data_IF_801443311646
#
_entry.id   IF_801443311646
#
_cell.length_a   1.000
_cell.length_b   1.000
_cell.length_c   1.000
_cell.angle_alpha   90.00
_cell.angle_beta   90.00
_cell.angle_gamma   90.00
#
_symmetry.space_group_name_H-M   'P 1'
#
loop_
_entity.id
_entity.type
_entity.pdbx_description
1 polymer ?
#
# COMPACT_ATOMS: atom_id res chain seq x y z
N UNK A 1 16.75 42.57 -23.19
CA UNK A 1 17.85 42.32 -22.69
C UNK A 1 17.03 42.47 -21.03
N UNK A 2 17.03 41.68 -20.42
CA UNK A 2 15.96 42.05 -19.00
C UNK A 2 16.06 40.62 -18.48
N UNK A 3 17.23 39.74 -17.92
CA UNK A 3 17.65 39.32 -17.14
C UNK A 3 18.06 39.47 -15.71
N UNK A 4 17.15 40.65 -14.82
CA UNK A 4 17.98 41.55 -13.94
C UNK A 4 17.22 41.27 -12.97
N UNK A 5 16.28 40.94 -12.80
CA UNK A 5 16.13 40.34 -10.77
C UNK A 5 15.53 38.70 -9.95
N UNK A 6 16.23 38.04 -11.22
CA UNK A 6 16.14 36.73 -10.61
C UNK A 6 17.98 36.19 -10.26
N UNK A 7 18.19 36.34 -9.13
CA UNK A 7 19.67 35.46 -8.92
C UNK A 7 19.48 33.90 -8.82
N UNK A 8 20.28 33.49 -10.33
CA UNK A 8 20.10 32.11 -10.19
C UNK A 8 20.01 31.20 -8.98
N UNK A 9 18.93 30.67 -8.99
CA UNK A 9 18.17 30.11 -7.86
C UNK A 9 16.48 30.09 -7.50
N UNK A 10 16.01 31.53 -8.27
CA UNK A 10 14.72 31.95 -7.69
C UNK A 10 13.47 30.93 -7.97
N UNK A 11 13.68 30.28 -8.37
CA UNK A 11 12.88 29.15 -9.27
C UNK A 11 13.04 28.43 -8.11
N UNK A 12 14.04 27.64 -7.80
CA UNK A 12 14.42 26.17 -6.96
C UNK A 12 13.75 27.11 -5.23
N UNK A 13 14.36 28.28 -5.32
CA UNK A 13 13.99 28.60 -3.96
C UNK A 13 12.11 29.03 -3.54
N UNK A 14 11.30 29.18 -4.78
CA UNK A 14 9.66 28.94 -4.76
C UNK A 14 9.73 27.44 -4.64
N UNK A 15 10.44 26.46 -5.46
CA UNK A 15 10.10 25.60 -5.44
C UNK A 15 10.42 24.86 -3.42
N UNK A 16 11.23 25.41 -3.20
CA UNK A 16 11.75 24.80 -1.79
C UNK A 16 10.72 25.19 -0.72
N UNK A 17 10.37 26.42 -1.04
CA UNK A 17 9.27 27.19 0.04
C UNK A 17 7.87 26.23 -0.57
N UNK A 18 7.54 26.12 -1.36
CA UNK A 18 6.15 25.19 -1.76
C UNK A 18 6.48 23.72 -1.11
N UNK A 19 7.58 23.28 -0.92
CA UNK A 19 7.79 21.81 -0.80
C UNK A 19 7.78 21.98 1.25
N UNK A 20 8.64 23.03 1.24
CA UNK A 20 8.62 23.45 2.93
C UNK A 20 6.91 23.20 3.57
N UNK A 21 6.37 24.49 2.63
CA UNK A 21 4.90 24.78 3.36
C UNK A 21 4.37 22.92 2.95
N UNK A 22 4.46 22.27 2.20
CA UNK A 22 3.31 21.28 1.76
C UNK A 22 3.81 19.92 3.06
N UNK A 23 5.34 20.32 3.16
CA UNK A 23 5.91 19.23 4.38
C UNK A 23 5.18 19.61 5.87
N UNK A 24 5.10 21.02 6.29
CA UNK A 24 4.36 21.55 7.52
C UNK A 24 3.02 21.62 7.45
N UNK A 25 2.37 21.81 6.41
CA UNK A 25 0.98 21.53 6.30
C UNK A 25 0.73 19.76 6.68
N UNK A 26 1.32 18.75 5.59
CA UNK A 26 1.36 17.35 6.11
C UNK A 26 1.57 17.06 7.64
N UNK A 27 2.63 17.74 8.01
CA UNK A 27 2.93 17.31 9.49
C UNK A 27 1.84 18.25 10.90
N UNK A 28 1.47 18.82 10.35
CA UNK A 28 0.28 19.56 10.99
C UNK A 28 -0.72 18.77 11.18
N UNK A 29 -1.27 17.76 10.51
CA UNK A 29 -2.38 16.83 10.16
C UNK A 29 -1.89 15.71 10.59
N UNK A 30 -0.53 15.81 10.94
CA UNK A 30 -0.33 14.46 11.63
C UNK A 30 -1.13 14.15 13.07
N UNK A 31 -1.67 13.37 13.95
CA UNK A 31 -2.29 13.34 14.99
C UNK A 31 -1.13 13.10 16.24
N UNK A 32 -1.47 14.00 16.92
CA UNK A 32 -0.52 14.27 18.23
C UNK A 32 -1.21 13.71 19.72
N UNK A 33 0.21 13.16 20.32
CA UNK A 33 -0.34 12.41 21.58
C UNK A 33 1.25 10.87 21.75
N UNK A 34 -0.10 10.05 22.38
CA UNK A 34 0.96 9.05 22.37
C UNK A 34 0.68 8.15 21.60
N UNK A 35 1.37 7.42 21.23
CA UNK A 35 1.08 6.36 19.80
C UNK A 35 1.05 4.80 20.61
N UNK A 36 0.30 3.84 20.02
CA UNK A 36 0.30 2.86 20.95
C UNK A 36 1.39 2.08 20.67
N UNK A 37 2.10 1.16 22.14
CA UNK A 37 3.08 0.57 21.11
C UNK A 37 3.22 -0.65 20.31
N UNK A 38 1.86 -1.08 20.11
CA UNK A 38 1.49 -2.36 19.75
C UNK A 38 0.59 -2.15 18.94
N UNK A 39 0.14 -2.88 17.41
CA UNK A 39 -0.55 -2.53 16.63
C UNK A 39 -1.83 -3.08 16.99
N UNK A 40 -3.26 -2.78 17.35
CA UNK A 40 -4.06 -3.55 17.50
C UNK A 40 -4.36 -4.79 16.74
N UNK A 41 -4.40 -4.64 15.31
CA UNK A 41 -4.98 -5.73 14.37
C UNK A 41 -3.84 -6.96 14.54
N UNK A 42 -2.71 -6.56 14.46
CA UNK A 42 -1.83 -7.66 14.25
C UNK A 42 -0.62 -8.04 15.68
N UNK A 43 -0.83 -6.97 17.12
CA UNK A 43 -0.20 -6.73 18.02
C UNK A 43 1.43 -6.42 17.36
N UNK A 44 2.23 -6.01 16.64
CA UNK A 44 3.37 -5.85 16.08
C UNK A 44 3.92 -4.65 16.60
N UNK A 45 5.00 -4.33 16.85
CA UNK A 45 5.93 -3.20 17.51
C UNK A 45 5.92 -2.62 16.73
N UNK A 46 4.67 -0.97 16.65
CA UNK A 46 4.53 -0.51 16.17
C UNK A 46 5.84 0.15 15.93
N UNK A 47 6.94 0.82 17.03
CA UNK A 47 8.37 1.78 17.23
C UNK A 47 9.54 0.88 16.19
N UNK A 48 9.53 -0.40 16.15
CA UNK A 48 10.22 -1.20 15.11
C UNK A 48 9.61 -1.11 13.50
N UNK A 49 8.96 -1.54 13.26
CA UNK A 49 8.24 -1.45 12.24
C UNK A 49 8.40 -0.41 11.47
N UNK A 50 8.25 0.72 11.78
CA UNK A 50 8.23 1.67 11.06
C UNK A 50 9.84 2.58 10.99
N UNK A 51 10.81 1.95 11.55
CA UNK A 51 12.33 2.18 11.30
C UNK A 51 12.86 0.80 10.76
N UNK A 52 11.75 0.02 10.42
CA UNK A 52 12.49 -1.44 9.19
C UNK A 52 13.05 -2.61 10.42
N UNK A 53 12.82 -2.35 11.72
CA UNK A 53 13.39 -3.27 12.25
C UNK A 53 12.43 -4.15 12.84
N UNK A 54 12.35 -5.80 12.21
CA UNK A 54 11.67 -7.25 12.17
C UNK A 54 12.24 -8.38 12.26
N UNK A 55 12.07 -8.52 13.73
CA UNK A 55 13.15 -9.86 14.19
C UNK A 55 11.68 -11.06 14.02
N UNK A 56 11.00 -11.05 13.27
CA UNK A 56 10.45 -12.15 12.82
C UNK A 56 11.21 -13.34 12.03
N UNK A 57 11.53 -14.75 12.52
CA UNK A 57 12.08 -15.57 12.14
C UNK A 57 11.66 -16.09 10.30
N UNK A 58 12.66 -16.05 10.01
CA UNK A 58 12.81 -16.63 8.66
C UNK A 58 12.17 -18.54 8.42
N UNK A 59 10.46 -18.40 8.31
CA UNK A 59 10.24 -19.84 8.20
C UNK A 59 10.08 -20.62 6.81
N UNK A 60 11.32 -21.26 6.67
CA UNK A 60 11.76 -21.81 4.91
C UNK A 60 10.65 -23.36 4.70
N UNK A 61 9.93 -23.54 5.39
CA UNK A 61 8.73 -24.23 5.26
C UNK A 61 7.46 -24.28 5.77
N UNK A 62 7.28 -23.12 4.64
CA UNK A 62 5.91 -22.54 5.10
C UNK A 62 5.23 -23.67 3.75
N UNK A 63 4.40 -24.51 4.61
CA UNK A 63 3.03 -25.03 4.01
C UNK A 63 2.05 -23.48 3.30
N UNK A 64 2.03 -24.39 2.11
CA UNK A 64 0.27 -23.33 1.48
C UNK A 64 -1.04 -23.58 2.36
N UNK A 65 -1.27 -22.82 2.89
CA UNK A 65 -2.44 -22.85 3.76
C UNK A 65 -3.94 -22.58 3.12
N UNK A 66 -3.71 -22.57 1.56
CA UNK A 66 -5.04 -22.54 0.35
C UNK A 66 -4.42 -22.62 -0.78
N UNK A 67 -5.39 -23.62 -1.45
CA UNK A 67 -5.43 -23.55 -2.65
C UNK A 67 -6.68 -22.82 -3.78
N UNK A 68 -6.50 -22.29 -4.48
CA UNK A 68 -7.81 -21.66 -5.26
C UNK A 68 -7.70 -21.38 -6.46
N UNK A 69 -8.58 -20.90 -7.45
CA UNK A 69 -8.50 -20.77 -8.76
C UNK A 69 -9.80 -19.38 -8.94
N UNK A 70 -9.06 -18.15 -9.67
CA UNK A 70 -10.06 -16.82 -10.10
C UNK A 70 -10.13 -16.61 -11.35
N UNK A 71 -11.27 -16.44 -11.78
CA UNK A 71 -11.43 -15.86 -13.20
C UNK A 71 -12.19 -14.51 -13.12
N UNK A 72 -11.61 -12.90 -13.28
CA UNK A 72 -12.06 -12.31 -13.54
C UNK A 72 -12.60 -11.84 -15.00
N UNK A 73 -14.14 -11.67 -15.31
CA UNK A 73 -14.68 -11.73 -16.76
C UNK A 73 -14.87 -10.33 -16.92
N UNK A 74 -14.62 -10.20 -18.50
CA UNK A 74 -14.95 -8.97 -19.31
C UNK A 74 -16.05 -8.20 -18.93
N UNK A 75 -16.86 -9.28 -18.84
CA UNK A 75 -18.95 -8.50 -18.17
C UNK A 75 -19.01 -9.22 -17.25
N UNK A 76 -19.95 -8.52 -16.47
CA UNK A 76 -20.77 -9.27 -15.34
C UNK A 76 -21.69 -10.67 -16.38
N UNK A 77 -21.34 -11.55 -15.24
CA UNK A 77 -22.16 -12.64 -15.48
C UNK A 77 -23.42 -12.85 -14.63
N UNK A 78 -24.54 -12.48 -15.49
CA UNK A 78 -26.41 -12.48 -14.67
C UNK A 78 -27.08 -13.76 -15.14
N UNK A 79 -26.15 -14.95 -16.12
CA UNK A 79 -27.06 -16.04 -16.42
C UNK A 79 -26.42 -17.09 -15.33
N UNK A 80 -27.47 -17.40 -14.48
CA UNK A 80 -27.27 -18.83 -13.56
C UNK A 80 -26.49 -19.96 -14.24
N UNK A 81 -27.00 -20.67 -15.53
CA UNK A 81 -25.86 -21.55 -16.24
C UNK A 81 -24.54 -21.23 -16.53
N UNK A 82 -24.13 -20.33 -17.20
CA UNK A 82 -22.98 -19.53 -17.15
C UNK A 82 -22.11 -19.15 -15.76
N UNK A 83 -22.56 -18.87 -15.05
CA UNK A 83 -22.13 -18.89 -13.58
C UNK A 83 -21.26 -20.26 -13.65
N UNK A 84 -22.06 -21.59 -13.17
CA UNK A 84 -22.56 -22.88 -12.70
C UNK A 84 -21.41 -23.27 -13.44
N UNK A 85 -21.34 -22.84 -15.01
CA UNK A 85 -20.25 -23.69 -15.68
C UNK A 85 -18.96 -23.11 -15.66
N UNK A 86 -18.96 -22.02 -15.51
CA UNK A 86 -17.59 -20.97 -14.72
C UNK A 86 -16.96 -21.89 -13.63
N UNK A 87 -18.29 -21.85 -12.60
CA UNK A 87 -17.52 -22.02 -11.66
C UNK A 87 -17.18 -23.85 -11.40
N UNK A 88 -17.62 -24.87 -12.36
CA UNK A 88 -17.38 -25.88 -12.21
C UNK A 88 -15.67 -25.78 -13.22
N UNK A 89 -15.53 -25.11 -13.87
CA UNK A 89 -13.86 -25.26 -14.66
C UNK A 89 -13.12 -24.08 -13.67
N UNK A 90 -13.33 -23.60 -12.92
CA UNK A 90 -12.11 -23.16 -11.52
C UNK A 90 -12.19 -24.18 -10.78
N UNK A 91 -13.39 -25.30 -10.30
CA UNK A 91 -13.27 -26.08 -9.79
C UNK A 91 -11.91 -27.20 -9.87
N UNK A 92 -12.10 -28.14 -11.17
CA UNK A 92 -11.42 -28.63 -11.99
C UNK A 92 -9.78 -27.53 -11.89
N UNK A 93 -9.44 -26.38 -12.41
CA UNK A 93 -8.42 -25.75 -12.12
C UNK A 93 -7.70 -26.01 -10.68
N UNK A 94 -8.86 -26.15 -9.54
CA UNK A 94 -8.16 -25.94 -7.95
C UNK A 94 -7.29 -27.55 -7.67
N UNK A 95 -7.84 -28.46 -8.59
CA UNK A 95 -7.14 -30.02 -8.19
C UNK A 95 -6.65 -30.48 -9.11
N UNK A 96 -6.33 -29.88 -10.63
CA UNK A 96 -5.19 -30.46 -11.22
C UNK A 96 -3.55 -29.28 -10.85
#
# INVERSE_FOLDING_TARGET
>A
MAGGWTLDGGVLDQIEDTVTDGVLSARARLPAGESLLFCVECGEDIYGIARGVDDRPVNPDRERKSSGSETTFETNLLDTTRIETEIAALAEKVFA
#
